data_IF_697388037201
#
_entry.id   IF_697388037201
#
_cell.length_a   1.000
_cell.length_b   1.000
_cell.length_c   1.000
_cell.angle_alpha   90.00
_cell.angle_beta   90.00
_cell.angle_gamma   90.00
#
_symmetry.space_group_name_H-M   'P 1'
#
loop_
_entity.id
_entity.type
_entity.pdbx_description
1 polymer ?
#
# COMPACT_ATOMS: atom_id res chain seq x y z
N UNK A 1 5.60 -2.70 -10.44
CA UNK A 1 6.23 -3.47 -10.28
C UNK A 1 7.38 -3.94 -8.72
N UNK A 2 7.35 -2.89 -8.11
CA UNK A 2 8.06 -3.14 -6.79
C UNK A 2 7.39 -3.76 -5.51
N UNK A 3 6.26 -3.48 -5.66
CA UNK A 3 4.98 -4.18 -4.96
C UNK A 3 5.08 -5.90 -5.11
N UNK A 4 4.96 -6.34 -5.87
CA UNK A 4 5.33 -7.75 -6.58
C UNK A 4 6.49 -8.36 -5.95
N UNK A 5 7.96 -7.87 -5.69
CA UNK A 5 9.13 -8.15 -5.51
C UNK A 5 9.25 -8.01 -4.36
N UNK A 6 8.24 -7.44 -3.30
CA UNK A 6 8.12 -7.82 -1.75
C UNK A 6 7.81 -8.85 -1.18
N UNK A 7 6.31 -9.14 -2.20
CA UNK A 7 5.09 -10.24 -1.45
C UNK A 7 6.27 -11.63 -2.22
N UNK A 8 6.73 -11.81 -3.45
CA UNK A 8 7.63 -13.03 -3.30
C UNK A 8 8.59 -13.23 -2.62
N UNK A 9 9.36 -11.75 -2.23
CA UNK A 9 10.14 -12.40 -1.02
C UNK A 9 9.76 -13.01 -0.27
N UNK A 10 8.70 -11.93 0.44
CA UNK A 10 7.85 -12.91 1.74
C UNK A 10 7.59 -14.29 1.44
N UNK A 11 6.99 -14.84 0.46
CA UNK A 11 6.57 -15.99 -0.13
C UNK A 11 8.11 -17.30 0.23
N UNK A 12 8.70 -16.79 -0.76
CA UNK A 12 10.31 -17.61 -0.36
C UNK A 12 10.70 -17.52 0.93
N UNK A 13 10.54 -16.56 1.85
CA UNK A 13 11.26 -16.65 3.25
C UNK A 13 10.30 -17.41 4.17
N UNK A 14 9.30 -17.67 4.16
CA UNK A 14 8.10 -18.55 4.46
C UNK A 14 8.69 -19.86 4.31
N UNK A 15 8.21 -20.27 2.87
CA UNK A 15 8.67 -21.34 2.19
C UNK A 15 10.22 -21.88 3.02
N UNK A 16 11.22 -21.35 2.55
CA UNK A 16 12.43 -21.51 3.26
C UNK A 16 12.62 -21.46 4.94
N UNK A 17 11.41 -20.96 5.64
CA UNK A 17 11.82 -21.61 7.18
C UNK A 17 10.99 -22.62 7.55
N UNK A 18 9.89 -22.79 6.52
CA UNK A 18 9.12 -24.38 6.91
C UNK A 18 9.84 -25.77 6.38
N UNK A 19 10.85 -25.44 5.23
CA UNK A 19 11.37 -26.50 4.72
C UNK A 19 13.11 -26.69 5.13
N UNK A 20 13.74 -25.46 6.29
CA UNK A 20 14.56 -25.92 6.15
C UNK A 20 14.98 -25.99 7.97
N UNK A 21 13.82 -24.76 8.67
CA UNK A 21 13.99 -25.30 10.38
C UNK A 21 13.53 -25.98 11.09
N UNK A 22 11.85 -26.60 10.25
CA UNK A 22 10.69 -27.61 11.11
C UNK A 22 10.86 -27.11 12.35
N UNK A 23 11.28 -25.64 13.33
CA UNK A 23 10.85 -25.86 14.40
C UNK A 23 9.79 -24.43 14.49
N UNK A 24 8.89 -24.81 15.40
CA UNK A 24 7.97 -24.07 15.67
C UNK A 24 7.93 -22.75 16.69
N UNK A 25 8.94 -22.40 16.52
CA UNK A 25 9.29 -20.86 16.81
C UNK A 25 9.85 -20.44 15.92
N UNK A 26 10.41 -20.90 14.68
CA UNK A 26 11.04 -20.29 14.05
C UNK A 26 9.96 -19.83 12.51
N UNK A 27 9.25 -20.82 12.70
CA UNK A 27 8.20 -20.97 12.03
C UNK A 27 6.93 -19.17 12.22
N UNK A 28 6.99 -19.48 13.45
CA UNK A 28 6.01 -18.43 13.75
C UNK A 28 7.11 -16.96 13.71
N UNK A 29 8.29 -16.96 14.03
CA UNK A 29 8.71 -15.52 13.71
C UNK A 29 8.96 -15.00 11.99
N UNK A 30 8.90 -16.24 11.32
CA UNK A 30 8.55 -15.95 9.93
C UNK A 30 7.87 -15.56 9.32
N UNK A 31 6.48 -16.19 10.13
CA UNK A 31 4.99 -15.94 9.54
C UNK A 31 4.84 -14.29 9.54
N UNK A 32 5.50 -13.95 11.03
CA UNK A 32 5.36 -12.57 11.71
C UNK A 32 5.93 -11.74 10.67
N UNK A 33 7.32 -11.86 10.19
CA UNK A 33 8.24 -11.12 9.28
C UNK A 33 7.17 -10.89 8.00
N UNK A 34 6.67 -11.95 7.81
CA UNK A 34 5.93 -11.93 6.40
C UNK A 34 4.88 -10.83 6.36
N UNK A 35 4.37 -11.14 7.56
CA UNK A 35 2.98 -10.57 7.75
C UNK A 35 3.40 -8.82 7.96
N UNK A 36 4.55 -8.39 8.02
CA UNK A 36 5.02 -6.95 8.62
C UNK A 36 5.59 -6.18 6.60
N UNK A 37 5.96 -7.44 5.84
CA UNK A 37 5.91 -6.80 4.56
C UNK A 37 4.74 -6.92 3.72
N UNK A 38 3.80 -7.91 4.44
CA UNK A 38 2.51 -7.51 3.69
C UNK A 38 1.67 -6.12 4.20
N UNK A 39 2.16 -5.85 5.82
CA UNK A 39 1.41 -4.86 6.27
C UNK A 39 1.93 -3.41 5.40
N UNK A 40 3.47 -3.55 5.11
CA UNK A 40 4.25 -2.30 4.47
C UNK A 40 3.37 -2.18 2.92
N UNK A 41 3.51 -3.31 2.46
CA UNK A 41 2.72 -3.10 1.13
C UNK A 41 1.60 -2.44 0.74
N UNK A 42 0.67 -3.04 1.80
CA UNK A 42 -0.79 -2.67 1.87
C UNK A 42 -0.84 -1.26 2.07
N UNK A 43 0.18 -0.60 3.01
CA UNK A 43 -0.36 0.63 3.32
C UNK A 43 0.84 1.59 2.39
N UNK A 44 1.64 0.97 1.52
CA UNK A 44 1.78 1.60 0.51
C UNK A 44 0.91 2.25 -0.86
N UNK A 45 0.16 0.89 -0.88
CA UNK A 45 -0.92 1.08 -2.06
C UNK A 45 -2.23 2.23 -1.02
N UNK A 46 -2.18 2.05 -0.32
CA UNK A 46 -3.65 3.01 0.75
C UNK A 46 -2.47 4.05 0.29
N UNK A 47 -1.60 4.26 0.99
CA UNK A 47 -1.02 6.09 0.68
C UNK A 47 -1.00 6.37 -0.93
N UNK A 48 -1.09 5.76 -1.51
CA UNK A 48 -0.88 5.94 -3.21
C UNK A 48 -2.27 6.33 -3.45
N UNK A 49 -3.04 5.85 -2.87
CA UNK A 49 -5.14 6.24 -3.23
C UNK A 49 -5.44 7.04 -2.40
N UNK A 50 -5.00 7.31 -1.63
CA UNK A 50 -5.08 8.66 -0.78
C UNK A 50 -4.69 9.82 -1.16
N UNK A 51 -3.54 9.58 -1.98
CA UNK A 51 -2.61 11.01 -2.62
C UNK A 51 -3.36 11.33 -3.85
N UNK A 52 -4.08 10.15 -4.43
CA UNK A 52 -4.73 10.36 -5.66
C UNK A 52 -6.23 11.24 -5.32
N UNK A 53 -6.64 10.35 -4.63
CA UNK A 53 -8.35 10.88 -4.21
C UNK A 53 -8.11 12.67 -3.63
N UNK A 54 -6.79 12.33 -2.79
CA UNK A 54 -6.72 14.37 -2.82
C UNK A 54 -6.68 14.98 -3.48
N UNK A 55 -5.73 14.37 -4.56
CA UNK A 55 -5.61 14.94 -6.21
C UNK A 55 -6.96 15.20 -6.45
N UNK A 56 -7.74 14.35 -6.83
CA UNK A 56 -9.24 14.22 -7.31
C UNK A 56 -9.89 15.37 -6.62
N UNK A 57 -9.72 15.44 -5.48
CA UNK A 57 -10.90 16.10 -4.82
C UNK A 57 -10.20 17.78 -5.08
N UNK A 58 -8.95 18.03 -5.12
CA UNK A 58 -8.49 19.53 -5.24
C UNK A 58 -9.07 19.91 -6.21
N UNK A 59 -8.82 18.97 -7.64
CA UNK A 59 -9.38 19.23 -9.08
C UNK A 59 -10.82 19.73 -8.67
N UNK A 60 -11.77 19.16 -8.18
CA UNK A 60 -12.99 19.19 -7.92
C UNK A 60 -13.18 20.49 -7.52
N UNK A 61 -12.57 20.94 -6.46
CA UNK A 61 -12.48 21.95 -5.58
C UNK A 61 -12.46 23.24 -6.33
N UNK A 62 -10.77 23.09 -7.17
CA UNK A 62 -10.76 24.27 -8.44
C UNK A 62 -11.80 24.03 -9.09
N UNK A 63 -12.34 23.19 -9.80
CA UNK A 63 -13.36 23.50 -11.06
C UNK A 63 -14.35 24.16 -10.33
N UNK A 64 -15.19 23.24 -9.13
CA UNK A 64 -15.82 24.47 -7.99
C UNK A 64 -15.65 25.61 -7.73
N UNK A 65 -14.67 26.39 -7.72
CA UNK A 65 -14.36 27.74 -7.77
C UNK A 65 -13.94 28.54 -9.10
N UNK A 66 -13.50 28.03 -9.28
CA UNK A 66 -13.74 28.62 -11.21
C UNK A 66 -15.03 29.20 -11.49
N UNK A 67 -16.67 28.04 -11.65
CA UNK A 67 -17.60 27.86 -11.92
C UNK A 67 -18.33 29.09 -10.76
N UNK A 68 -17.90 29.04 -9.50
CA UNK A 68 -18.46 30.71 -8.82
C UNK A 68 -17.45 31.96 -8.94
N UNK A 69 -16.49 31.84 -9.50
CA UNK A 69 -15.76 32.76 -9.86
C UNK A 69 -15.85 33.44 -11.41
N UNK A 70 -16.81 32.35 -12.66
CA UNK A 70 -17.72 33.26 -13.58
C UNK A 70 -18.86 33.50 -13.29
N UNK A 71 -19.46 32.94 -12.32
CA UNK A 71 -21.15 33.60 -11.86
C UNK A 71 -21.05 34.82 -10.94
N UNK A 72 -19.60 35.03 -10.53
CA UNK A 72 -19.70 36.40 -9.54
C UNK A 72 -19.10 37.23 -10.88
N UNK A 73 -18.57 37.04 -11.95
CA UNK A 73 -18.23 38.01 -12.86
C UNK A 73 -19.22 38.32 -14.46
N UNK A 74 -20.48 37.83 -13.86
CA UNK A 74 -21.78 37.88 -14.76
C UNK A 74 -22.60 38.82 -13.93
#
# INVERSE_FOLDING_TARGET
>A
MHGYLFTLVGIIMVVCSFTIYKDEATIKYSMLVASFFLFIFGSFIKFKTLVKLKKDMNDKLEAAQKERERELQN
#
